data_IF_273499877443
#
_entry.id   IF_273499877443
#
_cell.length_a   1.000
_cell.length_b   1.000
_cell.length_c   1.000
_cell.angle_alpha   90.00
_cell.angle_beta   90.00
_cell.angle_gamma   90.00
#
_symmetry.space_group_name_H-M   'P 1'
#
loop_
_entity.id
_entity.type
_entity.pdbx_description
1 polymer ?
#
# COMPACT_ATOMS: atom_id res chain seq x y z
N UNK A 1 1.81 -84.62 5.30
CA UNK A 1 0.28 -84.32 5.66
C UNK A 1 0.49 -83.58 6.82
N UNK A 2 -0.09 -82.12 7.13
CA UNK A 2 -0.64 -81.45 8.09
C UNK A 2 0.09 -81.92 9.26
N UNK A 3 0.03 -81.30 10.71
CA UNK A 3 -0.44 -79.79 11.02
C UNK A 3 0.74 -79.11 11.84
N UNK A 4 1.11 -77.90 12.27
CA UNK A 4 1.88 -77.78 13.30
C UNK A 4 0.85 -76.44 13.69
N UNK A 5 0.30 -76.75 14.79
CA UNK A 5 -0.92 -75.43 15.49
C UNK A 5 -0.82 -75.03 16.86
N UNK A 6 -0.40 -73.01 16.12
CA UNK A 6 -0.25 -72.35 17.11
C UNK A 6 0.39 -72.23 18.02
N UNK A 7 1.79 -70.90 18.11
CA UNK A 7 1.50 -69.87 19.55
C UNK A 7 1.35 -69.05 19.58
N UNK A 8 0.32 -68.36 20.06
CA UNK A 8 0.39 -66.95 20.93
C UNK A 8 1.40 -66.35 20.70
N UNK A 9 0.66 -64.98 20.01
CA UNK A 9 1.60 -63.67 20.53
C UNK A 9 0.71 -62.67 21.57
N UNK A 10 1.43 -62.06 22.57
CA UNK A 10 1.04 -61.37 23.49
C UNK A 10 2.20 -60.07 23.46
N UNK A 11 1.01 -59.20 22.67
CA UNK A 11 0.77 -57.41 23.40
C UNK A 11 2.22 -56.60 23.38
N UNK A 12 2.89 -55.98 22.13
CA UNK A 12 3.18 -55.12 21.86
C UNK A 12 2.73 -53.87 21.90
N UNK A 13 1.57 -54.14 21.93
CA UNK A 13 0.19 -52.92 21.86
C UNK A 13 0.11 -51.88 22.63
N UNK A 14 0.50 -52.12 24.25
CA UNK A 14 -0.42 -51.61 25.35
C UNK A 14 1.07 -50.36 26.01
N UNK A 15 2.39 -50.10 25.29
CA UNK A 15 3.39 -49.21 26.17
C UNK A 15 3.89 -47.85 25.38
N UNK A 16 2.59 -47.97 24.14
CA UNK A 16 2.37 -46.48 23.04
C UNK A 16 1.86 -45.63 23.37
N UNK A 17 0.57 -45.74 24.78
CA UNK A 17 -0.72 -45.02 24.25
C UNK A 17 -0.46 -44.22 25.56
N UNK A 18 0.56 -44.34 26.38
CA UNK A 18 0.59 -43.53 27.88
C UNK A 18 1.50 -42.16 27.21
N UNK A 19 2.71 -42.02 26.21
CA UNK A 19 3.04 -40.84 26.16
C UNK A 19 3.19 -39.72 25.11
N UNK A 20 1.33 -39.88 24.79
CA UNK A 20 0.72 -39.18 23.67
C UNK A 20 0.30 -37.66 24.91
N UNK A 21 -0.61 -38.28 25.94
CA UNK A 21 -1.11 -37.27 26.56
C UNK A 21 -0.49 -36.36 27.16
N UNK A 22 1.35 -35.95 27.18
CA UNK A 22 1.53 -35.16 28.19
C UNK A 22 1.75 -33.38 27.30
N UNK A 23 1.43 -34.08 25.95
CA UNK A 23 2.12 -32.57 25.03
C UNK A 23 0.58 -31.61 24.72
N UNK A 24 -0.07 -32.04 25.14
CA UNK A 24 -1.52 -31.20 24.57
C UNK A 24 -1.82 -29.88 25.23
N UNK A 25 -0.63 -29.27 26.71
CA UNK A 25 -1.35 -28.20 27.24
C UNK A 25 -0.71 -26.90 26.82
N UNK A 26 -0.18 -27.08 25.39
CA UNK A 26 0.09 -25.25 24.94
C UNK A 26 -0.79 -24.90 24.36
N UNK A 27 -1.85 -24.14 24.61
CA UNK A 27 -2.89 -23.06 24.19
C UNK A 27 -4.00 -23.00 25.20
N UNK A 28 -3.45 -22.76 26.65
CA UNK A 28 -4.50 -21.62 27.30
C UNK A 28 -4.61 -20.97 26.97
N UNK A 29 -4.94 -19.95 26.16
CA UNK A 29 -5.48 -18.83 25.87
C UNK A 29 -6.19 -18.02 27.51
N UNK A 30 -5.73 -17.60 28.79
CA UNK A 30 -6.19 -16.93 29.76
C UNK A 30 -7.71 -16.93 29.08
N UNK A 31 -8.43 -17.23 29.60
CA UNK A 31 -9.59 -16.55 29.70
C UNK A 31 -9.63 -14.83 30.38
N UNK A 32 -8.53 -14.54 31.04
CA UNK A 32 -8.50 -13.31 31.55
C UNK A 32 -7.79 -12.00 30.84
N UNK A 33 -7.26 -12.67 29.59
CA UNK A 33 -6.47 -11.89 28.67
C UNK A 33 -7.34 -10.97 27.94
N UNK A 34 -7.27 -9.80 28.66
CA UNK A 34 -7.85 -8.21 28.02
C UNK A 34 -7.73 -8.50 26.46
N UNK A 35 -8.81 -8.39 25.76
CA UNK A 35 -8.93 -8.69 23.89
C UNK A 35 -7.77 -7.28 24.07
N UNK A 36 -6.63 -7.92 22.75
CA UNK A 36 -5.76 -6.50 22.61
C UNK A 36 -6.68 -5.71 22.07
N UNK A 37 -6.48 -4.33 22.76
CA UNK A 37 -7.05 -2.80 22.58
C UNK A 37 -6.27 -2.92 21.73
N UNK A 38 -7.11 -2.82 19.71
CA UNK A 38 -6.34 -2.10 18.48
C UNK A 38 -5.65 -0.53 18.97
N UNK A 39 -4.40 -0.11 18.64
CA UNK A 39 -3.76 1.11 18.62
C UNK A 39 -4.70 1.90 18.13
N UNK A 40 -4.23 3.32 18.59
CA UNK A 40 -5.51 4.33 18.27
C UNK A 40 -4.84 4.62 16.35
N UNK A 41 -6.10 4.55 15.86
CA UNK A 41 -5.44 4.70 13.82
C UNK A 41 -5.12 6.42 14.19
N UNK A 42 -3.94 6.83 13.86
CA UNK A 42 -3.69 8.37 13.32
C UNK A 42 -5.15 8.66 11.97
N UNK A 43 -5.29 9.65 12.63
CA UNK A 43 -6.58 10.84 11.65
C UNK A 43 -5.41 11.67 11.29
N UNK A 44 -5.11 11.86 9.60
CA UNK A 44 -4.47 12.78 9.20
C UNK A 44 -5.48 14.13 9.36
N UNK A 45 -4.75 15.64 9.63
CA UNK A 45 -5.04 16.83 9.33
C UNK A 45 -4.39 17.62 8.16
N UNK A 46 -5.18 17.48 6.80
CA UNK A 46 -4.91 17.63 5.85
C UNK A 46 -4.88 19.04 5.31
N UNK A 47 -3.85 19.88 5.49
CA UNK A 47 -3.65 21.76 5.21
C UNK A 47 -3.38 21.99 3.13
N UNK A 48 -3.47 22.72 2.98
CA UNK A 48 -3.11 23.27 2.16
C UNK A 48 -1.81 23.67 1.77
N UNK A 49 -0.55 23.86 1.09
CA UNK A 49 0.71 24.11 1.50
C UNK A 49 1.01 25.48 0.47
N UNK A 50 2.00 26.25 0.17
CA UNK A 50 2.37 27.66 -0.52
C UNK A 50 1.42 26.90 -2.02
N UNK A 51 1.48 27.68 -2.68
CA UNK A 51 1.05 27.66 -4.46
C UNK A 51 2.15 27.46 -5.53
N UNK A 52 2.11 26.63 -6.10
CA UNK A 52 3.26 26.11 -6.76
C UNK A 52 3.27 26.38 -8.02
N UNK A 53 3.79 26.73 -9.54
CA UNK A 53 3.43 26.47 -10.75
C UNK A 53 4.78 25.02 -11.32
N UNK A 54 3.59 24.15 -11.44
CA UNK A 54 4.17 23.22 -12.12
C UNK A 54 3.51 23.01 -14.48
N UNK A 55 4.87 22.70 -14.27
CA UNK A 55 4.57 22.16 -15.75
C UNK A 55 4.58 20.59 -16.12
N UNK A 56 3.13 20.21 -16.05
CA UNK A 56 2.95 19.05 -16.53
C UNK A 56 2.88 18.57 -17.97
N UNK A 57 3.94 17.78 -18.06
CA UNK A 57 4.15 17.16 -19.53
C UNK A 57 2.93 16.04 -20.41
N UNK A 58 2.96 16.07 -21.73
CA UNK A 58 1.74 15.83 -22.31
C UNK A 58 1.50 14.19 -22.33
N UNK A 59 2.54 13.72 -21.86
CA UNK A 59 2.74 11.71 -21.93
C UNK A 59 2.87 11.21 -20.64
N UNK A 60 1.65 10.47 -20.35
CA UNK A 60 2.15 9.55 -19.03
C UNK A 60 3.07 8.49 -19.24
N UNK A 61 4.06 8.35 -17.82
CA UNK A 61 4.73 7.33 -18.37
C UNK A 61 4.22 5.74 -16.87
N UNK A 62 4.65 4.84 -17.34
CA UNK A 62 4.38 3.54 -15.58
C UNK A 62 5.34 4.49 -14.34
N UNK A 63 4.23 4.57 -13.01
CA UNK A 63 5.07 5.03 -11.71
C UNK A 63 6.60 3.68 -11.86
N UNK A 64 7.21 4.67 -10.86
CA UNK A 64 8.30 4.28 -9.91
C UNK A 64 7.76 2.52 -9.58
N UNK A 65 6.81 2.78 -8.84
CA UNK A 65 6.07 1.58 -7.85
C UNK A 65 5.49 0.35 -8.45
N UNK A 66 5.75 -0.65 -8.22
CA UNK A 66 5.33 -2.11 -9.24
C UNK A 66 3.75 -1.89 -7.96
N UNK A 67 3.26 -1.86 -9.41
CA UNK A 67 1.60 -2.08 -9.87
C UNK A 67 1.47 -1.50 -10.99
N UNK A 68 0.45 -1.65 -11.96
CA UNK A 68 0.30 -0.89 -13.08
C UNK A 68 -0.69 0.60 -12.92
N UNK A 69 0.31 1.15 -12.23
CA UNK A 69 0.08 3.04 -12.25
C UNK A 69 0.44 3.81 -13.42
N UNK A 70 -0.30 4.63 -13.96
CA UNK A 70 0.43 6.04 -15.16
C UNK A 70 0.85 7.16 -13.73
N UNK A 71 1.58 7.93 -14.48
CA UNK A 71 2.04 8.79 -13.68
C UNK A 71 2.39 10.13 -14.48
N UNK A 72 1.77 10.86 -14.56
CA UNK A 72 2.16 12.52 -14.94
C UNK A 72 3.76 12.23 -14.80
N UNK A 73 4.17 13.49 -15.56
CA UNK A 73 5.92 14.02 -15.13
C UNK A 73 5.42 15.49 -15.13
N UNK A 74 5.83 16.22 -13.63
CA UNK A 74 5.52 17.54 -13.65
C UNK A 74 7.20 17.87 -13.64
N UNK A 75 7.02 19.51 -13.95
CA UNK A 75 8.71 20.08 -13.88
C UNK A 75 8.12 20.97 -12.84
N UNK A 76 8.66 21.65 -11.22
CA UNK A 76 8.58 22.74 -11.12
C UNK A 76 9.26 23.65 -11.55
N UNK A 77 9.07 25.02 -10.53
CA UNK A 77 9.99 25.97 -11.52
C UNK A 77 11.15 26.18 -11.22
N UNK A 78 11.84 25.07 -10.64
CA UNK A 78 13.34 25.41 -10.05
C UNK A 78 14.53 24.13 -11.61
N UNK A 79 13.28 23.68 -12.25
CA UNK A 79 13.20 22.46 -13.03
C UNK A 79 13.66 21.05 -12.93
N UNK A 80 12.97 20.78 -11.46
CA UNK A 80 13.09 19.23 -10.27
C UNK A 80 11.99 18.83 -11.53
N UNK A 81 11.85 17.66 -12.18
CA UNK A 81 11.50 16.48 -12.61
C UNK A 81 11.13 15.04 -11.74
N UNK A 82 9.34 15.40 -11.48
CA UNK A 82 9.33 14.11 -10.50
C UNK A 82 7.78 13.64 -11.13
N UNK A 83 7.57 12.53 -10.81
CA UNK A 83 6.27 11.53 -11.04
C UNK A 83 5.22 11.97 -10.17
N UNK A 84 4.18 12.15 -10.63
CA UNK A 84 2.55 12.35 -9.75
C UNK A 84 2.03 11.33 -10.51
N UNK A 85 1.27 10.14 -9.55
CA UNK A 85 0.29 9.78 -9.90
C UNK A 85 -1.51 10.38 -10.72
N UNK A 86 -1.58 9.56 -11.75
CA UNK A 86 -2.44 10.32 -12.71
C UNK A 86 -3.51 11.19 -11.71
N UNK A 87 -4.28 10.41 -10.73
CA UNK A 87 -5.27 10.94 -10.49
C UNK A 87 -4.90 11.45 -9.00
N UNK A 88 -4.13 12.16 -8.69
CA UNK A 88 -2.69 12.64 -7.49
C UNK A 88 -3.54 14.64 -7.30
N UNK A 89 -3.96 14.59 -8.53
CA UNK A 89 -4.07 16.61 -8.24
C UNK A 89 -5.79 16.82 -8.69
N UNK A 90 -6.23 16.86 -7.14
CA UNK A 90 -7.32 17.24 -7.82
C UNK A 90 -8.45 18.35 -8.35
N UNK A 91 -9.39 18.04 -8.85
CA UNK A 91 -10.12 18.67 -9.99
C UNK A 91 -9.33 18.66 -10.99
N UNK A 92 -8.50 18.27 -11.38
CA UNK A 92 -7.25 18.46 -12.49
C UNK A 92 -7.64 16.85 -13.33
N UNK A 93 -8.03 16.79 -14.89
CA UNK A 93 -7.68 15.91 -15.69
C UNK A 93 -6.92 16.05 -16.71
N UNK A 94 -5.82 15.76 -16.88
CA UNK A 94 -5.02 16.37 -18.26
C UNK A 94 -5.77 15.47 -19.43
N UNK A 95 -5.34 16.36 -20.27
CA UNK A 95 -5.80 15.35 -21.96
C UNK A 95 -4.21 14.40 -22.18
N UNK A 96 -3.98 13.49 -22.95
CA UNK A 96 -3.24 13.07 -23.57
C UNK A 96 -2.57 13.77 -24.52
N UNK A 97 -1.30 14.24 -24.84
CA UNK A 97 -0.64 14.57 -25.52
C UNK A 97 -0.73 16.44 -25.57
N UNK A 98 -1.02 17.02 -24.33
CA UNK A 98 -1.35 18.10 -23.73
C UNK A 98 -0.35 18.85 -22.76
N UNK A 99 0.63 19.70 -22.84
CA UNK A 99 1.10 20.28 -21.71
C UNK A 99 0.54 21.37 -20.99
N UNK A 100 0.69 21.15 -19.86
CA UNK A 100 -0.32 22.20 -19.12
C UNK A 100 0.70 23.13 -18.13
N UNK A 101 0.70 24.07 -17.98
CA UNK A 101 1.12 24.83 -16.73
C UNK A 101 -0.02 24.86 -15.90
N UNK A 102 -0.15 24.78 -14.53
CA UNK A 102 -0.67 24.79 -13.82
C UNK A 102 -0.08 25.42 -12.43
N UNK A 103 -1.00 26.16 -11.69
CA UNK A 103 -0.94 26.69 -10.47
C UNK A 103 -1.24 25.33 -9.54
N UNK A 104 -0.39 24.86 -8.32
CA UNK A 104 -1.23 23.55 -7.36
C UNK A 104 -0.67 23.88 -6.60
N UNK A 105 -1.96 23.37 -4.89
CA UNK A 105 -1.27 23.24 -3.94
C UNK A 105 -0.84 22.21 -3.67
N UNK A 106 -0.03 21.47 -2.69
CA UNK A 106 0.32 20.48 -2.09
C UNK A 106 -0.23 20.37 -0.94
N UNK A 107 -0.55 19.05 -0.89
CA UNK A 107 -0.99 18.79 0.19
C UNK A 107 -0.57 18.09 1.48
N UNK A 108 -0.24 18.95 3.00
CA UNK A 108 0.63 18.53 3.73
C UNK A 108 -0.69 17.90 5.20
N UNK A 109 -0.27 17.02 5.57
CA UNK A 109 -0.44 16.50 6.94
C UNK A 109 0.25 17.40 8.12
N UNK A 110 -0.46 17.99 8.72
CA UNK A 110 -0.44 19.11 10.11
C UNK A 110 -0.03 18.65 11.30
N UNK A 111 -0.36 16.87 11.31
CA UNK A 111 0.40 16.15 12.49
C UNK A 111 1.58 15.19 12.43
N UNK A 112 2.12 15.37 10.69
CA UNK A 112 3.20 14.75 10.45
C UNK A 112 4.71 15.97 9.90
N UNK A 113 4.01 16.91 9.50
CA UNK A 113 4.21 18.21 9.27
C UNK A 113 5.14 17.46 7.34
N UNK A 114 4.34 16.65 6.96
CA UNK A 114 5.20 15.98 5.81
C UNK A 114 4.35 16.06 4.24
N UNK A 115 4.62 16.25 3.41
CA UNK A 115 3.87 16.09 1.72
C UNK A 115 3.24 14.74 2.13
N UNK A 116 1.60 14.74 1.76
CA UNK A 116 1.24 13.56 1.25
C UNK A 116 1.15 12.78 0.21
N UNK A 117 2.03 13.61 -1.11
CA UNK A 117 2.01 13.71 -2.01
C UNK A 117 0.99 13.69 -3.18
N UNK A 118 -0.31 14.13 -2.74
CA UNK A 118 -1.85 14.56 -3.11
C UNK A 118 -1.45 16.38 -3.70
N UNK A 119 -1.95 16.60 -4.19
CA UNK A 119 -2.23 17.92 -4.65
C UNK A 119 -3.49 18.17 -4.78
N UNK A 120 -3.86 20.03 -4.43
CA UNK A 120 -4.85 20.32 -5.75
C UNK A 120 -4.84 21.44 -5.94
N UNK A 121 -5.76 21.01 -7.44
CA UNK A 121 -5.56 22.30 -8.49
C UNK A 121 -5.87 23.57 -8.41
N UNK A 122 -4.97 24.38 -8.38
CA UNK A 122 -5.90 25.94 -7.75
C UNK A 122 -6.04 26.81 -9.22
N UNK A 123 -5.47 26.77 -10.54
CA UNK A 123 -5.88 27.16 -11.66
C UNK A 123 -4.95 26.82 -12.65
N UNK A 124 -5.68 26.59 -13.83
CA UNK A 124 -4.74 25.98 -15.18
C UNK A 124 -3.83 27.67 -15.91
N UNK A 125 -3.06 27.56 -15.97
CA UNK A 125 -2.20 28.95 -16.45
C UNK A 125 -2.29 29.18 -18.12
N UNK A 126 -2.09 27.61 -18.39
CA UNK A 126 -1.68 27.83 -19.79
C UNK A 126 -2.01 26.31 -20.13
N UNK A 127 -2.25 26.09 -21.29
CA UNK A 127 -2.14 24.58 -22.20
C UNK A 127 -2.09 24.32 -23.48
N UNK A 128 -1.40 23.62 -24.15
CA UNK A 128 -0.74 23.49 -25.53
C UNK A 128 -0.54 21.82 -25.79
N UNK A 129 -1.16 21.71 -26.92
CA UNK A 129 -1.73 20.37 -27.73
C UNK A 129 0.18 20.11 -28.40
N UNK A 130 0.51 19.35 -28.17
CA UNK A 130 2.22 18.92 -28.24
C UNK A 130 2.23 17.87 -29.17
N UNK A 131 1.26 18.11 -30.73
CA UNK A 131 1.77 16.70 -31.41
C UNK A 131 2.14 15.71 -31.39
N UNK A 132 1.79 14.44 -30.74
CA UNK A 132 2.92 13.48 -30.85
C UNK A 132 3.59 13.42 -32.09
N UNK A 133 5.13 13.08 -31.75
CA UNK A 133 6.11 12.70 -32.82
C UNK A 133 5.53 11.63 -33.37
#
# INVERSE_FOLDING_TARGET
MISAYQSIKPSLLLAGLISAAILLSACQTSPFAKDPVSEPRYIPSIVLGEAQTLTVMPNRVACASELPMQCLLAKSKDGSVFQIPYDWIDDFKPALGTEYIISARPQIDEGQQSATGHWTLQNILSQRMVGMP
#
